data_IF_886332846363
#
_entry.id   IF_886332846363
#
_cell.length_a   1.000
_cell.length_b   1.000
_cell.length_c   1.000
_cell.angle_alpha   90.00
_cell.angle_beta   90.00
_cell.angle_gamma   90.00
#
_symmetry.space_group_name_H-M   'P 1'
#
loop_
_entity.id
_entity.type
_entity.pdbx_description
1 polymer ?
#
# COMPACT_ATOMS: atom_id res chain seq x y z
N UNK A 1 -53.24 -1.89 -63.33
CA UNK A 1 -52.60 -2.26 -63.19
C UNK A 1 -51.81 -1.34 -61.91
N UNK A 2 -51.97 0.11 -62.68
CA UNK A 2 -51.55 1.01 -61.04
C UNK A 2 -52.39 0.96 -59.80
N UNK A 3 -53.90 0.47 -59.86
CA UNK A 3 -54.20 -0.02 -58.34
C UNK A 3 -53.32 -1.00 -57.77
N UNK A 4 -53.00 -2.02 -58.30
CA UNK A 4 -52.32 -3.32 -57.68
C UNK A 4 -50.66 -2.50 -57.01
N UNK A 5 -50.16 -1.57 -58.12
CA UNK A 5 -48.88 -0.96 -57.24
C UNK A 5 -48.88 0.50 -56.22
N UNK A 6 -49.83 0.72 -56.18
CA UNK A 6 -50.61 1.73 -55.20
C UNK A 6 -50.29 0.86 -53.82
N UNK A 7 -51.63 -0.47 -53.91
CA UNK A 7 -51.48 -0.93 -52.81
C UNK A 7 -49.82 -1.90 -51.89
N UNK A 8 -48.96 -2.33 -53.06
CA UNK A 8 -48.00 -2.43 -52.42
C UNK A 8 -46.93 -1.60 -52.43
N UNK A 9 -46.68 -0.44 -52.86
CA UNK A 9 -46.04 1.23 -51.79
C UNK A 9 -46.87 1.10 -50.76
N UNK A 10 -48.13 0.81 -50.32
CA UNK A 10 -48.95 1.06 -49.17
C UNK A 10 -48.98 0.56 -48.10
N UNK A 11 -49.04 -1.33 -48.27
CA UNK A 11 -48.34 -2.45 -47.86
C UNK A 11 -46.49 -2.43 -47.37
N UNK A 12 -45.98 -2.06 -48.21
CA UNK A 12 -44.04 -1.64 -47.98
C UNK A 12 -43.98 -0.75 -47.08
N UNK A 13 -44.43 0.15 -47.41
CA UNK A 13 -44.18 1.88 -46.21
C UNK A 13 -44.89 1.25 -44.81
N UNK A 14 -46.24 0.53 -44.84
CA UNK A 14 -46.59 -0.12 -43.34
C UNK A 14 -45.70 -1.09 -42.86
N UNK A 15 -44.66 -1.87 -43.90
CA UNK A 15 -43.79 -2.66 -43.24
C UNK A 15 -42.54 -2.02 -42.82
N UNK A 16 -42.21 -1.44 -43.39
CA UNK A 16 -40.96 -0.30 -42.83
C UNK A 16 -41.50 0.73 -41.82
N UNK A 17 -42.61 1.11 -41.29
CA UNK A 17 -42.33 1.52 -39.80
C UNK A 17 -42.86 1.32 -39.04
N UNK A 18 -43.82 -0.15 -39.17
CA UNK A 18 -43.56 -1.21 -38.47
C UNK A 18 -42.01 -2.15 -37.76
N UNK A 19 -41.18 -1.97 -38.84
CA UNK A 19 -40.08 -2.65 -38.43
C UNK A 19 -39.11 -1.76 -37.82
N UNK A 20 -39.58 -0.25 -37.89
CA UNK A 20 -38.68 1.39 -37.77
C UNK A 20 -39.32 1.27 -35.91
N UNK A 21 -40.48 1.15 -35.54
CA UNK A 21 -41.06 1.02 -34.70
C UNK A 21 -40.37 -0.32 -33.47
N UNK A 22 -40.42 -1.73 -33.96
CA UNK A 22 -39.66 -2.15 -33.48
C UNK A 22 -38.17 -2.15 -32.47
N UNK A 23 -37.32 -1.39 -34.01
CA UNK A 23 -36.24 -1.17 -33.43
C UNK A 23 -35.77 -0.05 -32.20
N UNK A 24 -37.05 0.53 -32.39
CA UNK A 24 -37.14 1.32 -31.49
C UNK A 24 -37.19 1.11 -29.85
N UNK A 25 -38.62 -0.17 -30.03
CA UNK A 25 -38.75 -0.67 -28.79
C UNK A 25 -37.32 -1.62 -27.88
N UNK A 26 -36.54 -2.37 -29.14
CA UNK A 26 -35.88 -3.25 -28.53
C UNK A 26 -34.52 -2.00 -27.97
N UNK A 27 -34.52 -1.24 -29.02
CA UNK A 27 -33.37 0.14 -28.23
C UNK A 27 -33.73 0.47 -26.64
N UNK A 28 -35.01 0.79 -26.37
CA UNK A 28 -36.05 1.42 -25.29
C UNK A 28 -35.46 0.37 -24.56
N UNK A 29 -36.00 -1.35 -24.71
CA UNK A 29 -35.40 -2.62 -23.77
C UNK A 29 -33.84 -2.91 -23.27
N UNK A 30 -33.20 -2.26 -24.23
CA UNK A 30 -31.80 -2.15 -23.84
C UNK A 30 -30.95 -1.24 -23.10
N UNK A 31 -31.65 -0.03 -23.28
CA UNK A 31 -31.70 1.20 -22.17
C UNK A 31 -31.81 0.87 -20.96
N UNK A 32 -33.22 0.60 -20.38
CA UNK A 32 -33.54 -0.01 -19.16
C UNK A 32 -32.73 -1.03 -18.76
N UNK A 33 -32.40 -2.41 -19.54
CA UNK A 33 -31.62 -3.33 -18.76
C UNK A 33 -30.14 -2.84 -18.58
N UNK A 34 -29.50 -1.76 -19.31
CA UNK A 34 -28.53 -0.84 -18.92
C UNK A 34 -28.40 -0.05 -17.53
N UNK A 35 -29.55 0.90 -17.52
CA UNK A 35 -29.94 1.92 -16.54
C UNK A 35 -29.93 0.76 -15.51
N UNK A 36 -30.55 -0.22 -15.26
CA UNK A 36 -30.94 -1.25 -14.13
C UNK A 36 -29.58 -1.46 -13.72
N UNK A 37 -28.63 -1.91 -14.50
CA UNK A 37 -27.62 -1.99 -14.15
C UNK A 37 -26.93 -1.69 -13.20
N UNK A 38 -26.44 -0.34 -14.02
CA UNK A 38 -25.96 0.71 -13.24
C UNK A 38 -26.90 1.26 -11.81
N UNK A 39 -28.19 1.27 -11.89
CA UNK A 39 -28.48 1.34 -10.63
C UNK A 39 -27.89 0.39 -9.26
N UNK A 40 -28.16 -0.91 -10.17
CA UNK A 40 -27.86 -2.00 -9.26
C UNK A 40 -26.37 -1.93 -8.69
N UNK A 41 -25.55 -0.72 -9.31
CA UNK A 41 -24.12 -1.01 -8.97
C UNK A 41 -23.98 0.14 -8.27
N UNK A 42 -24.71 1.31 -8.10
CA UNK A 42 -24.84 2.25 -7.09
C UNK A 42 -25.19 1.93 -5.99
N UNK A 43 -26.50 1.16 -5.82
CA UNK A 43 -26.83 0.64 -4.82
C UNK A 43 -25.66 -0.28 -4.26
N UNK A 44 -24.97 -0.67 -4.70
CA UNK A 44 -24.09 -1.90 -3.89
C UNK A 44 -23.02 -0.97 -3.14
N UNK A 45 -22.56 0.48 -4.03
CA UNK A 45 -21.64 1.15 -3.57
C UNK A 45 -22.16 1.90 -2.76
N UNK A 46 -23.25 2.63 -2.30
CA UNK A 46 -23.87 3.15 -1.46
C UNK A 46 -23.78 1.95 -0.21
N UNK A 47 -24.53 0.84 -0.21
CA UNK A 47 -23.86 0.12 0.76
C UNK A 47 -22.58 -0.18 1.24
N UNK A 48 -21.99 -0.52 0.33
CA UNK A 48 -20.32 -0.39 1.11
C UNK A 48 -19.95 0.72 1.53
N UNK A 49 -20.27 1.71 0.95
CA UNK A 49 -19.72 3.32 1.99
C UNK A 49 -20.48 3.01 3.10
N UNK A 50 -22.14 3.01 3.37
CA UNK A 50 -21.87 2.83 4.70
C UNK A 50 -21.30 2.05 5.59
N UNK A 51 -21.00 0.80 5.49
CA UNK A 51 -20.34 -0.43 6.10
C UNK A 51 -18.88 0.36 6.19
N UNK A 52 -18.10 1.14 5.36
CA UNK A 52 -16.82 1.43 5.58
C UNK A 52 -16.90 2.74 6.57
N UNK A 53 -18.41 3.73 6.62
CA UNK A 53 -18.75 4.82 7.63
C UNK A 53 -18.47 4.13 9.24
N UNK A 54 -19.90 2.98 9.16
CA UNK A 54 -19.75 2.21 10.38
C UNK A 54 -18.19 1.63 11.34
N UNK A 55 -17.76 1.11 9.96
CA UNK A 55 -16.24 0.75 10.64
C UNK A 55 -15.53 2.02 10.73
N UNK A 56 -15.63 3.03 10.40
CA UNK A 56 -14.76 3.95 10.80
C UNK A 56 -14.87 4.78 12.08
N UNK A 57 -16.23 4.91 12.41
CA UNK A 57 -16.99 5.49 13.51
C UNK A 57 -16.35 4.18 14.60
N UNK A 58 -16.32 3.11 14.17
CA UNK A 58 -15.57 1.70 15.24
C UNK A 58 -14.17 1.96 15.78
N UNK A 59 -13.26 2.48 14.59
CA UNK A 59 -12.05 2.50 14.70
C UNK A 59 -12.07 3.90 15.85
N UNK A 60 -12.55 4.76 15.33
CA UNK A 60 -12.51 6.16 15.80
C UNK A 60 -12.70 6.19 17.38
N UNK A 61 -13.59 5.67 17.41
CA UNK A 61 -13.89 4.81 19.08
C UNK A 61 -12.76 4.29 20.16
N UNK A 62 -12.18 3.17 19.28
CA UNK A 62 -11.11 2.48 19.72
C UNK A 62 -10.11 3.95 20.27
N UNK A 63 -9.64 4.35 19.28
CA UNK A 63 -8.60 5.48 18.92
C UNK A 63 -8.33 6.50 19.77
N UNK A 64 -10.09 7.05 19.89
CA UNK A 64 -10.31 7.96 21.27
C UNK A 64 -9.98 7.49 22.73
N UNK A 65 -10.53 5.81 23.03
CA UNK A 65 -10.47 5.39 24.09
C UNK A 65 -8.51 4.90 24.48
N UNK A 66 -7.96 4.76 23.72
CA UNK A 66 -6.51 4.45 23.56
C UNK A 66 -5.79 5.75 23.88
N UNK A 67 -6.42 7.44 23.46
CA UNK A 67 -5.75 8.13 23.74
C UNK A 67 -5.96 8.88 25.27
N UNK A 68 -7.50 8.60 25.62
CA UNK A 68 -8.13 8.97 27.05
C UNK A 68 -7.18 7.86 28.07
N UNK A 69 -6.84 6.66 28.02
CA UNK A 69 -5.87 5.84 28.35
C UNK A 69 -4.68 6.40 29.06
N UNK A 70 -3.72 6.49 28.10
CA UNK A 70 -2.26 6.88 27.64
C UNK A 70 -2.00 8.39 27.94
N UNK A 71 -3.12 9.23 28.07
CA UNK A 71 -3.58 10.24 28.82
C UNK A 71 -3.66 10.10 30.38
N UNK A 72 -4.29 9.13 30.68
CA UNK A 72 -4.50 8.90 32.33
C UNK A 72 -3.08 8.61 32.54
N UNK A 73 -2.46 7.59 31.79
CA UNK A 73 -1.42 7.17 32.52
C UNK A 73 0.24 7.94 32.53
N UNK A 74 0.08 9.10 31.42
CA UNK A 74 0.95 9.98 31.54
C UNK A 74 0.71 10.96 32.70
N UNK A 75 -0.28 11.10 32.95
CA UNK A 75 -1.05 11.68 34.29
C UNK A 75 -0.31 11.19 35.42
N UNK A 76 -0.73 10.04 35.53
CA UNK A 76 -0.67 9.29 37.55
C UNK A 76 1.09 9.13 36.99
N UNK A 77 1.95 8.70 36.11
CA UNK A 77 3.18 8.70 36.10
C UNK A 77 3.99 10.13 36.14
N UNK A 78 2.88 11.25 35.82
CA UNK A 78 3.97 12.84 36.01
C UNK A 78 3.26 13.22 37.36
N UNK A 79 2.48 12.48 38.04
CA UNK A 79 2.33 13.33 39.52
C UNK A 79 3.38 12.20 40.55
N UNK A 80 3.72 11.19 40.17
CA UNK A 80 4.18 10.13 40.86
C UNK A 80 5.83 10.22 40.44
N UNK A 81 6.28 10.88 39.42
CA UNK A 81 7.67 11.16 39.44
C UNK A 81 7.91 12.48 40.00
N UNK A 82 6.99 13.70 39.87
CA UNK A 82 6.44 14.85 41.13
C UNK A 82 6.20 15.02 42.46
N UNK A 83 6.40 13.48 43.15
CA UNK A 83 6.20 13.37 44.32
C UNK A 83 7.98 12.55 44.65
N UNK A 84 8.39 11.85 43.79
CA UNK A 84 9.46 10.87 43.99
C UNK A 84 11.00 12.20 44.42
N UNK A 85 10.44 13.24 42.71
CA UNK A 85 11.90 14.57 43.07
C UNK A 85 11.40 15.05 44.36
N UNK A 86 10.14 15.01 45.37
CA UNK A 86 10.51 15.86 46.49
C UNK A 86 10.47 15.28 47.77
N UNK A 87 10.77 13.57 47.00
CA UNK A 87 11.47 12.84 48.62
C UNK A 87 12.96 13.25 48.97
N UNK A 88 13.57 13.88 48.50
CA UNK A 88 15.09 14.69 48.87
C UNK A 88 14.77 15.75 49.82
N UNK A 89 13.82 16.20 49.59
CA UNK A 89 13.60 17.82 50.60
C UNK A 89 13.43 17.03 52.15
N UNK A 90 13.05 15.87 52.30
CA UNK A 90 12.26 15.23 53.48
C UNK A 90 13.55 14.94 54.59
N UNK A 91 14.65 14.69 54.05
CA UNK A 91 15.91 13.65 54.85
C UNK A 91 16.52 14.39 55.63
N UNK A 92 16.46 15.74 55.11
CA UNK A 92 17.19 16.76 56.13
C UNK A 92 17.16 17.28 57.80
N UNK A 93 15.54 16.81 58.08
CA UNK A 93 15.22 17.65 59.07
C UNK A 93 15.58 16.66 60.70
N UNK A 94 16.65 16.32 61.00
CA UNK A 94 17.04 16.21 61.90
C UNK A 94 18.48 16.61 62.96
N UNK A 95 18.69 17.10 64.37
CA UNK A 95 18.84 18.62 64.95
C UNK A 95 20.24 18.38 65.34
N UNK A 96 21.01 19.73 65.19
CA UNK A 96 22.32 20.22 66.43
C UNK A 96 22.72 21.72 65.66
N UNK A 97 22.20 22.03 66.93
CA UNK A 97 22.67 23.53 67.33
C UNK A 97 24.06 24.60 66.41
N UNK A 98 24.16 26.07 67.43
CA UNK A 98 23.97 27.23 66.17
C UNK A 98 25.22 27.75 66.08
N UNK A 99 25.55 28.35 65.19
CA UNK A 99 26.13 29.94 65.23
C UNK A 99 26.18 30.66 64.14
N UNK A 100 26.05 31.83 63.95
CA UNK A 100 26.32 33.04 62.93
C UNK A 100 26.00 33.29 61.58
N UNK A 101 24.97 34.44 61.24
CA UNK A 101 24.69 34.83 59.94
C UNK A 101 25.92 35.51 59.26
N UNK A 102 25.35 36.35 58.45
CA UNK A 102 24.44 36.76 57.28
C UNK A 102 24.53 36.84 56.01
N UNK A 103 23.90 36.49 54.51
CA UNK A 103 23.82 37.05 53.50
C UNK A 103 24.44 37.65 52.37
N UNK A 104 24.78 36.53 51.63
CA UNK A 104 24.25 36.70 49.77
C UNK A 104 23.36 35.82 49.11
N UNK A 105 22.20 36.52 48.43
CA UNK A 105 21.52 35.72 47.33
C UNK A 105 22.13 35.61 45.98
N UNK A 106 22.55 34.16 45.70
CA UNK A 106 22.34 33.74 44.56
C UNK A 106 21.25 33.78 43.47
N UNK A 107 20.57 34.67 42.76
CA UNK A 107 19.08 34.19 41.31
C UNK A 107 19.31 32.73 41.26
N UNK A 108 17.89 32.26 41.27
CA UNK A 108 17.24 31.08 40.91
C UNK A 108 18.14 30.40 39.45
N UNK A 109 18.58 29.32 39.53
CA UNK A 109 18.79 29.05 38.61
C UNK A 109 17.53 28.98 36.99
N UNK A 110 17.30 28.99 35.64
CA UNK A 110 16.45 28.86 35.30
C UNK A 110 16.00 27.20 35.11
N UNK A 111 14.45 27.34 35.25
CA UNK A 111 13.76 25.86 35.00
C UNK A 111 14.43 25.08 33.94
N UNK A 112 15.01 23.49 34.28
CA UNK A 112 15.47 22.55 33.10
C UNK A 112 14.18 22.46 31.99
N UNK A 113 15.07 22.79 31.00
CA UNK A 113 14.15 23.02 30.00
C UNK A 113 13.76 21.52 29.93
N UNK A 114 12.27 21.29 29.72
CA UNK A 114 11.59 20.19 29.73
C UNK A 114 12.08 19.51 28.19
N UNK A 115 12.87 18.75 28.25
CA UNK A 115 13.48 17.56 27.06
C UNK A 115 11.66 17.23 26.70
N UNK A 116 11.20 18.42 25.41
CA UNK A 116 10.34 17.53 24.74
C UNK A 116 10.37 15.77 24.66
N UNK A 117 9.58 14.92 24.88
CA UNK A 117 10.00 13.72 24.71
C UNK A 117 9.51 13.47 23.28
N UNK A 118 10.64 14.11 22.29
CA UNK A 118 10.74 13.47 20.54
C UNK A 118 10.24 11.80 21.28
N UNK A 119 9.07 11.62 20.49
CA UNK A 119 8.62 10.23 19.77
C UNK A 119 9.51 10.10 19.22
N UNK A 120 10.54 9.31 19.34
CA UNK A 120 11.57 9.08 18.07
C UNK A 120 10.78 8.68 16.73
N UNK A 121 10.26 9.18 16.00
CA UNK A 121 9.99 8.77 14.47
C UNK A 121 10.83 7.88 13.87
N UNK A 122 11.49 6.93 14.19
CA UNK A 122 12.57 6.26 13.82
C UNK A 122 11.77 5.24 13.05
N UNK A 123 12.42 4.98 11.85
CA UNK A 123 11.45 3.59 11.37
C UNK A 123 12.28 2.24 12.21
N UNK A 124 11.37 1.29 12.58
CA UNK A 124 11.48 -0.12 12.72
C UNK A 124 11.98 -1.18 12.07
N UNK A 125 12.93 -1.28 12.40
CA UNK A 125 13.52 -2.52 11.33
C UNK A 125 12.82 -3.74 10.94
N UNK A 126 11.95 -4.33 10.56
CA UNK A 126 11.54 -5.76 9.92
C UNK A 126 12.52 -6.72 9.87
N UNK A 127 12.44 -7.77 10.04
CA UNK A 127 13.54 -9.13 9.87
C UNK A 127 12.88 -9.48 8.83
N UNK A 128 14.12 -9.29 7.49
CA UNK A 128 13.53 -9.48 6.41
C UNK A 128 13.97 -11.32 6.34
N UNK A 129 12.78 -12.28 5.99
CA UNK A 129 12.44 -13.52 5.19
C UNK A 129 12.31 -14.32 4.14
N UNK A 130 13.09 -14.14 3.48
CA UNK A 130 12.95 -14.42 1.92
C UNK A 130 12.00 -16.10 1.98
N UNK A 131 11.23 -16.18 1.37
CA UNK A 131 10.21 -17.45 1.39
C UNK A 131 10.73 -17.80 -0.03
N UNK A 132 11.83 -18.26 0.04
CA UNK A 132 12.12 -19.39 -0.72
C UNK A 132 11.26 -20.47 -1.42
N UNK A 133 10.57 -20.76 -2.31
CA UNK A 133 9.79 -22.38 -2.91
C UNK A 133 10.77 -23.37 -2.45
N UNK A 134 10.44 -24.78 -2.87
CA UNK A 134 11.33 -26.02 -2.80
C UNK A 134 11.53 -26.02 -3.75
N UNK A 135 12.77 -26.09 -4.39
CA UNK A 135 12.96 -26.30 -5.72
C UNK A 135 13.40 -24.89 -6.82
N UNK A 136 13.14 -24.29 -5.87
CA UNK A 136 14.11 -22.73 -6.71
C UNK A 136 14.69 -22.56 -7.06
N UNK A 137 15.41 -22.00 -8.10
CA UNK A 137 16.69 -22.19 -9.31
C UNK A 137 17.51 -21.02 -8.68
N UNK A 138 18.49 -21.68 -7.69
CA UNK A 138 19.17 -20.68 -6.86
C UNK A 138 19.37 -20.96 -5.46
N UNK A 139 20.05 -19.80 -4.37
CA UNK A 139 20.33 -20.17 -3.23
C UNK A 139 19.81 -18.57 -2.65
N UNK A 140 18.73 -18.94 -1.53
CA UNK A 140 18.99 -17.60 -0.09
C UNK A 140 20.07 -17.48 0.37
N UNK A 141 21.19 -16.65 0.73
CA UNK A 141 21.67 -15.97 2.01
C UNK A 141 20.87 -14.45 2.40
N UNK A 142 20.59 -15.00 3.85
CA UNK A 142 20.09 -14.00 4.42
C UNK A 142 18.83 -12.90 3.80
N UNK A 143 18.93 -11.80 3.37
CA UNK A 143 18.21 -10.73 3.01
C UNK A 143 18.20 -10.96 1.61
N UNK A 144 19.19 -11.47 1.07
CA UNK A 144 19.61 -11.82 -0.47
C UNK A 144 19.29 -12.76 -0.90
N UNK A 145 18.73 -12.95 -2.48
CA UNK A 145 18.73 -14.07 -3.87
C UNK A 145 19.78 -14.11 -4.66
N UNK A 146 20.02 -15.47 -4.61
CA UNK A 146 20.80 -15.68 -5.72
C UNK A 146 20.07 -16.79 -6.58
N UNK A 147 20.29 -15.87 -8.27
CA UNK A 147 20.16 -17.08 -9.17
C UNK A 147 21.29 -18.29 -9.37
N UNK A 148 20.26 -18.98 -10.02
CA UNK A 148 21.51 -20.05 -10.83
C UNK A 148 21.77 -19.87 -11.98
N UNK A 149 22.62 -20.53 -12.68
CA UNK A 149 23.08 -20.14 -14.18
C UNK A 149 21.99 -20.39 -15.27
N UNK A 150 20.89 -20.83 -14.59
CA UNK A 150 19.51 -21.07 -15.75
C UNK A 150 18.84 -19.84 -15.93
N UNK A 151 17.76 -19.95 -16.72
CA UNK A 151 16.66 -18.73 -17.07
C UNK A 151 15.32 -18.74 -16.97
N UNK A 152 15.50 -19.36 -15.44
CA UNK A 152 13.94 -20.04 -14.95
C UNK A 152 13.37 -18.64 -13.88
N UNK A 153 12.09 -18.62 -14.15
CA UNK A 153 11.22 -17.24 -13.37
C UNK A 153 11.55 -18.01 -11.89
N UNK A 154 12.02 -16.71 -10.84
CA UNK A 154 12.27 -16.91 -10.01
C UNK A 154 11.35 -15.22 -8.99
N UNK A 155 10.17 -15.72 -8.84
CA UNK A 155 9.09 -15.01 -7.57
C UNK A 155 9.14 -15.25 -6.62
N UNK A 156 9.99 -14.52 -5.63
CA UNK A 156 10.06 -14.87 -4.01
C UNK A 156 9.40 -13.61 -2.87
N UNK A 157 8.54 -14.25 -2.41
CA UNK A 157 7.45 -13.43 -1.47
C UNK A 157 8.36 -13.40 0.05
N UNK A 158 8.32 -12.31 0.67
CA UNK A 158 8.84 -12.23 2.08
C UNK A 158 7.84 -12.26 3.25
N UNK A 159 8.38 -12.98 4.00
CA UNK A 159 7.30 -12.96 5.69
C UNK A 159 8.35 -11.64 6.47
N UNK A 160 7.30 -10.62 7.53
CA UNK A 160 5.81 -10.90 7.62
C UNK A 160 4.59 -10.71 6.66
N UNK A 161 3.53 -11.04 6.87
CA UNK A 161 2.19 -10.93 5.67
C UNK A 161 2.49 -9.30 6.58
N UNK A 162 2.10 -8.43 5.85
CA UNK A 162 1.89 -6.87 5.97
C UNK A 162 -0.15 -6.74 5.69
N UNK A 163 -0.59 -6.48 7.03
CA UNK A 163 -1.69 -5.99 7.08
C UNK A 163 -2.45 -4.94 8.05
N UNK A 164 -1.39 -4.03 8.64
CA UNK A 164 -1.10 -2.94 9.23
C UNK A 164 -0.23 -1.41 9.50
N UNK A 165 -1.06 -0.50 9.07
CA UNK A 165 0.53 0.37 9.24
C UNK A 165 0.76 0.66 7.79
N UNK A 166 2.20 1.42 7.90
CA UNK A 166 3.14 2.15 6.91
C UNK A 166 4.19 1.20 6.99
N UNK A 167 4.54 0.46 5.81
CA UNK A 167 5.86 0.19 5.34
C UNK A 167 6.50 0.20 4.09
N UNK A 168 7.51 0.07 4.33
CA UNK A 168 8.78 0.25 3.36
C UNK A 168 9.45 -0.87 3.28
N UNK A 169 9.67 -1.34 1.79
CA UNK A 169 10.23 -2.77 1.38
C UNK A 169 11.29 -1.68 0.58
N UNK A 170 12.44 -2.16 0.20
CA UNK A 170 13.87 -2.22 -0.59
C UNK A 170 14.09 -2.72 -0.75
N UNK A 171 14.95 -2.70 -2.66
CA UNK A 171 15.81 -4.16 -3.18
C UNK A 171 17.02 -3.24 -3.89
N UNK A 172 17.86 -4.07 -4.02
CA UNK A 172 18.77 -3.66 -5.29
C UNK A 172 18.90 -4.67 -5.94
N UNK A 173 19.25 -4.98 -7.49
CA UNK A 173 19.13 -5.77 -8.06
C UNK A 173 20.17 -5.88 -8.52
N UNK A 174 21.26 -7.30 -9.15
CA UNK A 174 22.93 -7.11 -9.74
C UNK A 174 22.50 -8.18 -10.80
N UNK A 175 23.56 -7.70 -12.02
CA UNK A 175 23.75 -9.13 -12.97
C UNK A 175 22.47 -9.15 -13.80
N UNK A 176 21.52 -8.60 -13.96
CA UNK A 176 20.28 -8.37 -14.68
C UNK A 176 20.19 -7.45 -15.78
N UNK A 177 21.59 -7.59 -16.62
CA UNK A 177 21.76 -7.25 -17.69
C UNK A 177 21.28 -7.20 -18.79
N UNK A 178 20.68 -8.62 -18.99
CA UNK A 178 20.28 -9.12 -20.40
C UNK A 178 18.24 -8.83 -20.84
N UNK A 179 18.05 -10.05 -21.26
CA UNK A 179 17.10 -9.65 -22.04
C UNK A 179 15.94 -9.75 -21.07
N UNK A 180 15.27 -10.01 -19.79
CA UNK A 180 14.36 -9.99 -19.21
C UNK A 180 14.17 -9.21 -18.36
N UNK A 181 12.99 -8.87 -18.16
CA UNK A 181 12.19 -7.76 -17.02
C UNK A 181 13.11 -8.61 -15.86
N UNK A 182 13.33 -7.37 -14.75
CA UNK A 182 13.06 -7.56 -12.92
C UNK A 182 12.36 -6.88 -12.26
N UNK A 183 12.38 -6.85 -10.97
CA UNK A 183 11.40 -6.25 -10.61
C UNK A 183 10.64 -6.45 -9.13
N UNK A 184 9.76 -5.63 -8.29
CA UNK A 184 9.30 -6.05 -7.02
C UNK A 184 7.43 -5.93 -6.96
N UNK A 185 6.86 -6.10 -6.36
CA UNK A 185 5.69 -5.78 -5.99
C UNK A 185 4.76 -6.59 -5.25
N UNK A 186 3.91 -6.28 -4.94
CA UNK A 186 2.68 -7.18 -3.51
C UNK A 186 1.76 -8.16 -4.47
N UNK A 187 1.81 -9.27 -3.36
CA UNK A 187 0.44 -10.33 -4.17
C UNK A 187 -0.81 -10.47 -2.53
N UNK A 188 -1.53 -10.43 -3.12
CA UNK A 188 -2.12 -10.97 -1.87
C UNK A 188 -2.28 -12.19 -0.66
N UNK A 189 -1.68 -11.96 0.52
CA UNK A 189 -1.40 -13.00 1.22
C UNK A 189 -1.61 -14.61 1.16
N UNK A 190 -2.75 -15.06 0.29
CA UNK A 190 -2.88 -16.48 -0.05
C UNK A 190 -2.18 -16.37 -1.01
N UNK A 191 -1.52 -15.85 -1.81
CA UNK A 191 -0.44 -16.37 -3.27
C UNK A 191 0.64 -17.29 -2.31
N UNK A 192 0.88 -18.45 -3.27
CA UNK A 192 2.42 -18.85 -2.96
C UNK A 192 2.89 -19.22 -4.38
N UNK A 193 3.96 -18.65 -4.47
CA UNK A 193 4.78 -18.80 -5.56
C UNK A 193 5.54 -20.03 -5.68
N UNK A 194 5.32 -20.39 -7.29
CA UNK A 194 6.18 -21.82 -7.31
C UNK A 194 7.21 -21.69 -8.16
N UNK A 195 8.61 -22.58 -8.13
CA UNK A 195 9.65 -22.55 -8.53
C UNK A 195 9.21 -22.33 -10.16
N UNK A 196 10.18 -22.25 -10.92
CA UNK A 196 9.65 -21.76 -12.70
C UNK A 196 8.49 -21.13 -13.21
N UNK A 197 7.80 -20.45 -12.42
CA UNK A 197 6.88 -19.45 -12.21
C UNK A 197 6.78 -17.72 -12.46
N UNK A 198 6.11 -17.03 -12.80
CA UNK A 198 6.63 -15.64 -12.92
C UNK A 198 5.46 -14.84 -11.86
N UNK A 199 5.30 -14.29 -11.25
CA UNK A 199 4.51 -13.44 -10.43
C UNK A 199 2.91 -13.17 -11.22
N UNK A 200 3.51 -12.97 -12.72
CA UNK A 200 2.15 -12.89 -13.10
C UNK A 200 1.22 -14.05 -14.12
N UNK A 201 1.66 -15.64 -13.97
CA UNK A 201 1.60 -16.70 -14.46
C UNK A 201 0.28 -17.11 -13.54
N UNK A 202 -0.23 -16.41 -12.27
CA UNK A 202 -1.21 -16.31 -11.56
C UNK A 202 -2.09 -15.34 -12.13
N UNK A 203 -2.28 -14.85 -12.98
CA UNK A 203 -3.23 -13.90 -13.71
C UNK A 203 -4.34 -14.33 -13.75
N UNK A 204 -4.87 -15.32 -13.76
CA UNK A 204 -6.30 -16.03 -13.47
C UNK A 204 -7.09 -15.56 -11.94
N UNK A 205 -5.82 -15.25 -11.09
CA UNK A 205 -6.44 -14.82 -10.18
C UNK A 205 -6.20 -13.37 -9.58
N UNK A 206 -5.52 -12.90 -9.99
CA UNK A 206 -5.73 -11.38 -10.20
C UNK A 206 -5.46 -11.06 -9.03
N UNK A 207 -4.15 -11.80 -8.20
CA UNK A 207 -3.77 -11.04 -6.62
C UNK A 207 -2.19 -11.22 -6.38
N UNK A 208 -1.95 -10.50 -7.85
CA UNK A 208 -0.79 -9.70 -7.68
C UNK A 208 -0.45 -8.31 -8.46
N UNK A 209 0.27 -7.14 -7.77
CA UNK A 209 0.83 -6.48 -8.72
C UNK A 209 2.07 -5.82 -8.69
N UNK A 210 2.78 -5.51 -9.94
CA UNK A 210 4.36 -5.18 -9.94
C UNK A 210 4.41 -4.07 -11.04
N UNK A 211 6.14 -3.91 -9.84
CA UNK A 211 6.16 -2.22 -10.71
C UNK A 211 7.96 -3.34 -11.81
N UNK A 212 7.94 -3.61 -12.96
CA UNK A 212 9.01 -3.65 -13.87
C UNK A 212 9.92 -2.63 -14.03
N UNK A 213 11.54 -3.44 -14.55
CA UNK A 213 12.42 -2.77 -14.68
C UNK A 213 12.44 -1.74 -15.88
N UNK A 214 11.34 -2.24 -17.08
CA UNK A 214 11.27 -1.29 -18.32
C UNK A 214 10.05 -0.33 -17.91
N UNK A 215 9.92 0.60 -16.69
CA UNK A 215 8.84 1.19 -15.99
C UNK A 215 7.38 0.77 -16.02
N UNK A 216 7.58 -0.42 -16.39
CA UNK A 216 5.69 -0.61 -16.78
C UNK A 216 5.07 -1.52 -15.01
N UNK A 217 4.22 -0.95 -15.23
CA UNK A 217 3.47 -1.57 -13.96
C UNK A 217 2.64 -2.20 -14.46
N UNK A 218 2.12 -3.48 -13.91
CA UNK A 218 1.13 -4.59 -14.41
C UNK A 218 0.13 -5.40 -13.44
N UNK A 219 -0.95 -5.54 -13.46
CA UNK A 219 -2.07 -6.02 -12.83
C UNK A 219 -2.27 -7.29 -13.69
N UNK A 220 -3.98 -7.06 -13.38
CA UNK A 220 -4.62 -8.46 -15.14
C UNK A 220 -4.07 -7.66 -16.16
N UNK A 221 -3.42 -6.37 -16.19
CA UNK A 221 -3.13 -6.12 -17.95
C UNK A 221 -2.01 -5.05 -17.85
N UNK A 222 -1.51 -4.16 -18.42
CA UNK A 222 -0.59 -2.90 -18.64
C UNK A 222 -0.96 -1.55 -18.04
N UNK A 223 -0.24 -1.32 -16.89
CA UNK A 223 -0.92 0.13 -16.78
C UNK A 223 0.11 1.32 -17.24
N UNK A 224 -0.32 2.49 -17.07
CA UNK A 224 1.06 3.94 -17.62
C UNK A 224 2.20 3.46 -16.64
N UNK A 225 3.04 3.80 -17.40
CA UNK A 225 5.04 3.60 -17.13
C UNK A 225 4.89 4.49 -16.43
N UNK A 226 6.09 3.96 -15.41
CA UNK A 226 6.56 4.77 -14.55
C UNK A 226 8.09 5.35 -15.03
N UNK A 227 8.94 5.46 -14.00
CA UNK A 227 10.44 5.71 -14.35
C UNK A 227 10.84 4.37 -14.98
N UNK A 228 12.15 4.14 -15.95
CA UNK A 228 12.80 2.82 -15.79
C UNK A 228 13.94 3.13 -14.67
N UNK A 229 14.47 1.95 -14.78
CA UNK A 229 15.77 1.45 -13.63
C UNK A 229 16.07 0.67 -14.02
N UNK A 230 17.60 0.24 -13.51
CA UNK A 230 18.45 -0.27 -13.97
C UNK A 230 18.84 -1.29 -12.57
N UNK A 231 20.22 -2.33 -12.80
CA UNK A 231 20.56 -2.92 -11.84
C UNK A 231 21.34 -1.88 -11.01
N UNK A 232 21.49 -2.05 -9.92
CA UNK A 232 22.23 -1.14 -8.84
C UNK A 232 21.46 0.20 -8.36
N UNK A 233 20.82 0.37 -9.17
CA UNK A 233 19.52 1.17 -8.27
C UNK A 233 18.53 1.05 -7.17
N UNK A 234 18.38 1.21 -6.24
CA UNK A 234 17.48 1.04 -4.72
C UNK A 234 15.74 1.29 -5.99
N UNK A 235 15.04 0.19 -5.72
CA UNK A 235 13.73 0.22 -5.77
C UNK A 235 12.90 -0.38 -4.72
N UNK A 236 12.13 0.96 -4.35
CA UNK A 236 11.27 1.12 -3.22
C UNK A 236 9.98 0.86 -3.52
N UNK A 237 9.15 0.31 -2.26
CA UNK A 237 7.90 0.20 -2.33
C UNK A 237 7.07 0.06 -1.24
N UNK A 238 6.60 0.98 -0.80
CA UNK A 238 5.72 1.86 0.83
C UNK A 238 4.14 1.23 0.34
N UNK A 239 3.86 0.93 1.45
CA UNK A 239 2.34 0.25 1.27
C UNK A 239 1.90 0.88 2.79
N UNK A 240 0.98 1.47 2.22
CA UNK A 240 0.01 2.40 3.96
C UNK A 240 -1.11 2.09 4.00
N UNK A 241 -1.15 1.10 4.64
CA UNK A 241 -2.44 0.28 5.26
C UNK A 241 -3.56 1.22 5.54
N UNK A 242 -2.81 2.29 7.07
CA UNK A 242 -3.81 3.44 7.10
C UNK A 242 -4.89 4.37 6.25
N UNK A 243 -4.18 4.75 5.18
CA UNK A 243 -4.74 5.45 4.32
C UNK A 243 -6.50 5.41 3.53
N UNK A 244 -7.17 5.68 3.27
CA UNK A 244 -8.19 5.35 2.90
C UNK A 244 -8.34 6.40 1.14
N UNK A 245 -8.55 5.57 0.25
CA UNK A 245 -8.10 4.13 -0.09
C UNK A 245 -6.22 3.32 0.20
N UNK A 246 -6.27 2.29 0.89
CA UNK A 246 -5.12 2.04 1.31
C UNK A 246 -3.97 1.84 -0.34
N UNK A 247 -2.64 2.06 -0.22
CA UNK A 247 -2.19 2.68 -1.25
C UNK A 247 -0.77 1.54 -1.38
N UNK A 248 -0.38 1.32 -2.63
CA UNK A 248 1.30 1.11 -2.75
C UNK A 248 2.23 2.24 -3.51
N UNK A 249 3.18 3.03 -3.22
CA UNK A 249 3.92 3.50 -3.59
C UNK A 249 4.56 3.22 -3.88
N UNK A 250 5.54 3.36 -4.72
CA UNK A 250 6.93 3.09 -5.52
C UNK A 250 7.89 4.02 -5.68
N UNK A 251 9.25 3.88 -5.46
CA UNK A 251 10.19 4.99 -5.60
C UNK A 251 11.70 4.31 -6.31
N UNK A 252 12.11 4.98 -6.71
CA UNK A 252 13.35 5.01 -7.40
C UNK A 252 14.77 5.62 -6.96
N UNK A 253 15.94 5.22 -5.73
CA UNK A 253 16.62 6.09 -5.13
C UNK A 253 15.83 7.02 -4.52
N UNK A 254 14.97 6.91 -3.81
CA UNK A 254 14.43 7.61 -2.59
C UNK A 254 13.34 8.23 -3.74
N UNK A 255 12.94 8.91 -4.84
CA UNK A 255 12.23 9.64 -5.95
C UNK A 255 10.79 8.55 -6.06
N UNK A 256 10.09 9.51 -5.45
CA UNK A 256 8.55 8.83 -5.87
C UNK A 256 8.31 8.86 -6.98
N UNK A 257 7.40 7.84 -6.82
CA UNK A 257 6.63 7.46 -8.85
C UNK A 257 5.41 7.96 -9.34
N UNK A 258 4.79 8.27 -10.24
CA UNK A 258 4.06 8.86 -10.29
C UNK A 258 2.78 8.28 -10.30
N UNK A 259 3.11 7.31 -10.99
CA UNK A 259 1.61 6.00 -11.03
C UNK A 259 2.02 4.98 -9.43
N UNK A 260 0.54 5.08 -8.80
CA UNK A 260 0.73 3.81 -7.56
C UNK A 260 -0.65 3.45 -7.78
N UNK A 261 -1.12 2.65 -6.78
CA UNK A 261 -1.71 1.49 -6.69
C UNK A 261 -2.67 2.10 -5.50
N UNK A 262 -4.09 1.98 -5.65
CA UNK A 262 -4.64 2.16 -4.76
C UNK A 262 -5.99 0.87 -4.60
N UNK A 263 -6.73 0.95 -3.15
CA UNK A 263 -7.55 -0.20 -2.67
C UNK A 263 -7.11 -1.65 -2.88
N UNK A 264 -5.73 -1.30 -2.33
CA UNK A 264 -4.43 -2.67 -2.16
C UNK A 264 -4.96 -3.90 -1.57
N UNK A 265 -5.26 -5.52 -1.16
CA UNK A 265 -5.81 -6.22 -0.23
C UNK A 265 -5.25 -5.76 1.04
N UNK A 266 -6.41 -6.32 2.15
CA UNK A 266 -5.87 -5.66 3.55
C UNK A 266 -4.84 -6.98 4.06
N UNK A 267 -4.30 -7.55 3.52
CA UNK A 267 -2.97 -8.58 3.84
C UNK A 267 -2.42 -9.04 3.02
N UNK A 268 -0.95 -8.49 2.91
CA UNK A 268 0.01 -9.00 1.57
C UNK A 268 1.26 -9.11 1.75
N UNK A 269 1.64 -9.65 1.19
CA UNK A 269 3.41 -9.76 1.18
C UNK A 269 4.21 -9.06 0.43
N UNK A 270 5.35 -8.69 -0.17
CA UNK A 270 5.98 -8.30 -0.73
C UNK A 270 6.65 -9.25 -1.71
N UNK A 271 7.14 -9.03 -2.84
CA UNK A 271 7.77 -10.02 -3.58
C UNK A 271 8.52 -9.23 -4.74
N UNK A 272 9.99 -9.92 -4.85
CA UNK A 272 10.73 -9.81 -5.94
C UNK A 272 10.76 -11.07 -6.49
N UNK A 273 11.52 -10.18 -8.04
CA UNK A 273 11.76 -11.35 -9.34
C UNK A 273 12.94 -11.10 -10.17
N UNK A 274 13.30 -12.32 -10.25
CA UNK A 274 14.60 -12.25 -10.91
C UNK A 274 14.45 -13.89 -11.85
N UNK A 275 15.23 -13.51 -13.35
CA UNK A 275 15.37 -14.66 -14.33
C UNK A 275 16.58 -14.60 -15.12
N UNK A 276 17.42 -13.83 -15.00
CA UNK A 276 18.58 -13.53 -15.62
C UNK A 276 19.85 -14.83 -15.09
N UNK A 277 20.44 -15.34 -15.77
CA UNK A 277 21.55 -16.35 -15.28
C UNK A 277 22.36 -15.58 -14.11
N UNK A 278 22.92 -16.38 -12.84
CA UNK A 278 23.58 -15.57 -12.39
C UNK A 278 23.19 -14.57 -11.54
N UNK A 279 21.97 -14.15 -11.92
CA UNK A 279 21.63 -12.84 -10.98
C UNK A 279 21.31 -12.55 -9.70
N UNK A 280 20.73 -11.60 -9.23
CA UNK A 280 20.65 -11.75 -7.94
C UNK A 280 19.94 -10.28 -7.66
N UNK A 281 19.38 -10.61 -5.99
CA UNK A 281 19.10 -9.30 -5.66
C UNK A 281 18.69 -9.37 -4.17
N UNK A 282 18.84 -8.13 -3.83
CA UNK A 282 19.25 -7.81 -2.22
C UNK A 282 18.23 -6.92 -1.48
N UNK A 283 17.41 -7.30 -0.48
CA UNK A 283 16.80 -6.65 -0.18
C UNK A 283 17.53 -5.31 1.37
N UNK A 284 17.42 -4.08 0.55
CA UNK A 284 17.83 -3.21 1.76
C UNK A 284 17.64 -2.36 2.89
N UNK A 285 16.51 -2.21 2.40
CA UNK A 285 15.19 -1.59 3.82
C UNK A 285 14.26 -3.03 3.85
N UNK A 286 13.58 -3.31 5.17
CA UNK A 286 12.36 -3.71 5.11
C UNK A 286 12.09 -3.00 6.60
N UNK A 287 11.11 -2.10 6.63
CA UNK A 287 10.97 -1.39 8.12
C UNK A 287 9.34 -1.37 7.92
N UNK A 288 9.05 -0.70 9.42
CA UNK A 288 7.85 0.08 9.66
C UNK A 288 7.95 1.56 9.87
N UNK A 289 7.01 2.33 9.44
CA UNK A 289 7.45 3.58 9.64
C UNK A 289 6.27 4.05 10.55
N UNK A 290 6.16 5.48 10.88
CA UNK A 290 5.32 6.47 11.95
C UNK A 290 4.95 7.63 10.72
N UNK A 291 5.36 7.72 9.66
CA UNK A 291 4.86 8.45 8.22
C UNK A 291 5.84 7.97 7.06
N UNK A 292 4.68 8.41 5.94
CA UNK A 292 4.56 7.93 4.66
C UNK A 292 5.59 9.05 3.95
N UNK A 293 6.52 8.30 3.30
CA UNK A 293 7.22 9.01 2.51
C UNK A 293 6.92 9.45 1.05
N UNK A 294 5.27 8.66 1.27
CA UNK A 294 5.03 9.40 -0.19
C UNK A 294 4.10 10.88 0.46
N UNK A 295 4.58 12.24 -0.71
CA UNK A 295 3.75 13.56 -0.66
C UNK A 295 2.88 13.49 -1.54
N UNK A 296 3.02 12.61 -2.79
CA UNK A 296 2.41 12.77 -4.21
C UNK A 296 2.97 13.44 -4.79
N UNK A 297 2.93 13.21 -6.25
CA UNK A 297 3.73 13.41 -6.95
C UNK A 297 2.88 14.51 -8.35
N UNK A 298 2.91 15.68 -8.95
CA UNK A 298 2.29 16.69 -9.99
C UNK A 298 2.00 15.48 -10.98
N UNK A 299 0.33 15.42 -11.24
CA UNK A 299 -0.01 14.39 -12.27
C UNK A 299 -0.26 13.09 -11.69
N UNK A 300 0.15 12.53 -10.38
CA UNK A 300 -0.20 11.26 -10.11
C UNK A 300 -1.11 10.64 -10.66
N UNK A 301 -1.21 9.44 -10.64
CA UNK A 301 -2.44 8.56 -11.35
C UNK A 301 -2.16 7.21 -9.69
N UNK A 302 -3.51 7.16 -8.91
CA UNK A 302 -4.18 6.25 -8.61
C UNK A 302 -4.92 5.09 -9.76
N UNK A 303 -4.05 3.70 -9.44
CA UNK A 303 -4.16 2.54 -10.33
C UNK A 303 -5.18 1.74 -9.34
N UNK A 304 -6.43 1.57 -9.39
CA UNK A 304 -7.41 0.61 -8.52
C UNK A 304 -6.94 -0.80 -8.75
N UNK A 305 -6.70 -1.50 -7.60
CA UNK A 305 -6.11 -2.85 -7.45
C UNK A 305 -7.58 -4.19 -7.95
N UNK A 306 -7.62 -5.17 -8.55
CA UNK A 306 -8.64 -6.09 -9.05
C UNK A 306 -9.64 -5.19 -10.41
N UNK A 307 -8.73 -4.38 -10.82
CA UNK A 307 -9.22 -3.16 -12.12
C UNK A 307 -8.58 -3.28 -13.38
N UNK A 308 -9.25 -3.63 -14.59
CA UNK A 308 -8.30 -3.34 -15.91
C UNK A 308 -8.50 -1.70 -15.62
N UNK A 309 -6.80 -1.12 -16.57
CA UNK A 309 -6.49 0.11 -16.45
C UNK A 309 -7.08 0.76 -18.10
N UNK A 310 -6.86 1.54 -18.33
CA UNK A 310 -7.32 2.16 -19.50
C UNK A 310 -6.16 2.25 -20.32
N UNK A 311 -5.75 1.39 -21.62
CA UNK A 311 -4.83 1.50 -22.51
C UNK A 311 -4.03 2.70 -22.77
N UNK A 312 -2.79 3.02 -22.56
CA UNK A 312 -2.72 4.69 -22.96
C UNK A 312 -2.51 4.56 -24.64
#
# INVERSE_FOLDING_TARGET
>A
MVERDRERQEKERAQVERDQEKRRADLAVSDKDRLLGELNIANTQIDQEKQRANNAEEITGIFQQQVETTQSEVTRLTSEVRRLNQVPQIRQIAPSTPKVQPKQTPFPPPPPKQALIQVTSSPQPITVNLQVPSGMPGHKDRNRFSHDDTRAACAISTDPIISEGIVYYESVFEKHDGFYGFGIGIADSSVVFKPYYGPQQDLKERKTVGYWSYGQLVHINGGPSNQRYDCGQRIGAEVNMISSPNKLTFFIDDVEQKNYFINIPYAIRFWSFIRDPNSSFTVTRFERRSSSFAHGVIGSRGLEWGKEWPRQ
#
